data_IF_302708947847
#
_entry.id   IF_302708947847
#
_cell.length_a   1.000
_cell.length_b   1.000
_cell.length_c   1.000
_cell.angle_alpha   90.00
_cell.angle_beta   90.00
_cell.angle_gamma   90.00
#
_symmetry.space_group_name_H-M   'P 1'
#
loop_
_entity.id
_entity.type
_entity.pdbx_description
1 polymer ?
#
# COMPACT_ATOMS: atom_id res chain seq x y z
N UNK A 1 14.34 -11.56 16.32
CA UNK A 1 13.82 -10.62 15.46
C UNK A 1 15.15 -9.71 14.78
N UNK A 2 15.06 -9.79 13.45
CA UNK A 2 16.19 -9.08 12.46
C UNK A 2 16.27 -7.34 12.59
N UNK A 3 17.22 -7.01 12.50
CA UNK A 3 17.65 -5.25 12.56
C UNK A 3 17.78 -5.24 11.14
N UNK A 4 16.87 -3.77 11.03
CA UNK A 4 16.87 -3.61 9.48
C UNK A 4 17.76 -3.45 8.67
N UNK A 5 18.54 -2.78 9.59
CA UNK A 5 19.99 -2.23 9.16
C UNK A 5 20.98 -4.01 8.75
N UNK A 6 20.71 -4.71 9.02
CA UNK A 6 21.52 -6.14 8.73
C UNK A 6 21.20 -6.82 7.41
N UNK A 7 19.64 -6.13 6.75
CA UNK A 7 19.49 -6.90 5.45
C UNK A 7 19.79 -7.92 5.25
N UNK A 8 19.59 -8.93 6.50
CA UNK A 8 19.35 -10.57 5.86
C UNK A 8 18.44 -10.81 4.85
N UNK A 9 18.64 -11.57 3.97
CA UNK A 9 18.26 -12.19 2.96
C UNK A 9 16.44 -13.13 3.55
N UNK A 10 16.66 -13.91 4.57
CA UNK A 10 15.27 -14.02 5.10
C UNK A 10 14.31 -13.21 6.09
N UNK A 11 14.67 -11.94 5.78
CA UNK A 11 14.12 -10.72 6.52
C UNK A 11 13.50 -10.24 5.16
N UNK A 12 14.59 -9.98 4.31
CA UNK A 12 14.18 -9.29 2.91
C UNK A 12 12.78 -9.85 2.42
N UNK A 13 13.17 -10.89 2.20
CA UNK A 13 11.61 -12.03 1.66
C UNK A 13 9.96 -11.96 2.30
N UNK A 14 10.55 -11.15 3.50
CA UNK A 14 9.30 -11.32 4.18
C UNK A 14 9.06 -9.87 4.06
N UNK A 15 9.42 -9.34 3.64
CA UNK A 15 9.27 -7.42 3.32
C UNK A 15 8.85 -7.13 1.86
N UNK A 16 8.24 -6.05 1.09
CA UNK A 16 8.29 -5.64 0.08
C UNK A 16 7.52 -4.38 -0.01
N UNK A 17 8.65 -3.05 -0.50
CA UNK A 17 8.25 -1.88 -0.47
C UNK A 17 7.82 -1.32 -2.31
N UNK A 18 6.72 -0.86 -2.06
CA UNK A 18 6.15 -0.32 -3.03
C UNK A 18 6.31 1.37 -3.21
N UNK A 19 7.42 2.17 -3.57
CA UNK A 19 8.15 3.24 -3.32
C UNK A 19 7.21 4.55 -4.38
N UNK A 20 6.68 5.46 -4.31
CA UNK A 20 5.85 6.49 -4.66
C UNK A 20 6.66 6.56 -6.61
N UNK A 21 7.86 6.29 -6.29
CA UNK A 21 8.74 6.61 -7.98
C UNK A 21 9.49 5.50 -8.21
N UNK A 22 9.17 5.04 -9.53
CA UNK A 22 10.22 3.63 -9.36
C UNK A 22 10.17 3.42 -11.07
N UNK A 23 11.40 2.70 -11.39
CA UNK A 23 11.77 2.86 -12.95
C UNK A 23 11.41 1.14 -13.06
N UNK A 24 10.41 1.12 -14.09
CA UNK A 24 10.51 -0.48 -14.15
C UNK A 24 11.28 -1.32 -15.35
N UNK A 25 11.76 -2.28 -15.49
CA UNK A 25 12.65 -2.57 -16.42
C UNK A 25 11.74 -2.92 -17.68
N UNK A 26 12.60 -2.53 -19.18
CA UNK A 26 11.94 -2.89 -20.61
C UNK A 26 11.92 -4.36 -20.77
N UNK A 27 11.01 -4.70 -19.84
CA UNK A 27 10.34 -6.22 -20.47
C UNK A 27 8.97 -6.47 -19.62
N UNK A 28 8.50 -7.52 -20.62
CA UNK A 28 7.38 -7.88 -19.59
C UNK A 28 7.10 -8.47 -18.54
N UNK A 29 6.02 -8.10 -18.31
CA UNK A 29 5.53 -8.20 -16.85
C UNK A 29 5.87 -9.84 -16.66
N UNK A 30 5.38 -11.29 -17.14
CA UNK A 30 5.59 -12.17 -17.02
C UNK A 30 7.75 -12.34 -16.74
N UNK A 31 7.79 -12.15 -17.46
CA UNK A 31 9.25 -12.27 -17.41
C UNK A 31 9.77 -11.32 -16.30
N UNK A 32 9.23 -10.47 -15.95
CA UNK A 32 9.82 -9.61 -14.48
C UNK A 32 9.37 -10.49 -13.29
N UNK A 33 8.17 -10.89 -13.41
CA UNK A 33 7.65 -12.26 -12.21
C UNK A 33 8.31 -13.35 -12.30
N UNK A 34 9.26 -13.72 -13.39
CA UNK A 34 9.97 -15.04 -13.38
C UNK A 34 11.34 -14.93 -12.69
N UNK A 35 11.78 -13.44 -12.78
CA UNK A 35 13.25 -13.38 -12.01
C UNK A 35 13.04 -13.21 -10.57
N UNK A 36 11.86 -12.63 -10.56
CA UNK A 36 11.73 -12.44 -9.08
C UNK A 36 11.15 -13.81 -8.10
N UNK A 37 10.40 -14.13 -8.56
CA UNK A 37 9.42 -14.79 -7.89
C UNK A 37 10.47 -15.62 -6.86
N UNK A 38 11.60 -16.28 -7.40
CA UNK A 38 12.76 -16.80 -6.58
C UNK A 38 13.28 -16.46 -5.56
N UNK A 39 13.03 -15.31 -5.08
CA UNK A 39 12.90 -14.05 -3.92
C UNK A 39 12.47 -14.05 -2.80
N UNK A 40 11.12 -14.42 -3.08
CA UNK A 40 10.05 -14.46 -1.97
C UNK A 40 9.25 -15.62 -2.28
N UNK A 41 9.38 -16.73 -1.28
CA UNK A 41 8.78 -17.86 -1.13
C UNK A 41 7.45 -18.31 -0.76
N UNK A 42 6.57 -17.38 -0.53
CA UNK A 42 5.03 -17.50 -0.93
C UNK A 42 4.80 -16.52 -2.01
N UNK A 43 5.31 -16.46 -2.94
CA UNK A 43 4.59 -15.80 -3.86
C UNK A 43 3.69 -16.53 -5.27
N UNK A 44 2.70 -16.27 -5.42
CA UNK A 44 1.64 -16.68 -6.06
C UNK A 44 1.19 -15.93 -7.36
N UNK A 45 1.61 -16.95 -8.64
CA UNK A 45 1.30 -16.32 -10.23
C UNK A 45 -0.33 -16.22 -9.85
N UNK A 46 -1.18 -16.76 -9.19
CA UNK A 46 -2.52 -16.69 -8.89
C UNK A 46 -2.90 -15.26 -8.69
N UNK A 47 -2.18 -15.17 -7.42
CA UNK A 47 -2.66 -13.71 -6.90
C UNK A 47 -2.20 -12.72 -7.47
N UNK A 48 -1.03 -12.62 -8.40
CA UNK A 48 -0.59 -12.03 -9.34
C UNK A 48 -1.76 -11.68 -10.70
N UNK A 49 -2.09 -12.40 -11.24
CA UNK A 49 -2.74 -12.51 -12.43
C UNK A 49 -4.46 -11.95 -11.81
N UNK A 50 -4.86 -12.62 -10.37
CA UNK A 50 -6.20 -11.89 -10.08
C UNK A 50 -6.45 -10.71 -9.96
N UNK A 51 -5.23 -10.49 -9.39
CA UNK A 51 -5.26 -8.68 -9.14
C UNK A 51 -4.55 -8.00 -10.47
N UNK A 52 -4.47 -8.63 -11.74
CA UNK A 52 -4.16 -7.88 -12.56
C UNK A 52 -5.86 -8.20 -13.44
N UNK A 53 -6.27 -8.64 -13.28
CA UNK A 53 -7.76 -9.01 -14.16
C UNK A 53 -8.45 -7.89 -13.23
N UNK A 54 -8.30 -7.96 -11.66
CA UNK A 54 -9.78 -7.20 -10.88
C UNK A 54 -9.03 -5.26 -11.27
N UNK A 55 -7.70 -5.34 -11.92
CA UNK A 55 -7.35 -3.84 -12.93
C UNK A 55 -7.37 -3.68 -13.99
N UNK A 56 -8.10 -4.56 -14.49
CA UNK A 56 -8.63 -5.18 -16.11
C UNK A 56 -6.94 -5.10 -16.65
N UNK A 57 -6.43 -5.78 -16.66
CA UNK A 57 -5.33 -5.54 -17.03
C UNK A 57 -4.74 -7.12 -17.01
N UNK A 58 -3.56 -7.79 -17.91
CA UNK A 58 -3.23 -9.02 -18.33
C UNK A 58 -1.93 -9.16 -18.23
N UNK A 59 -1.54 -10.21 -17.53
CA UNK A 59 0.19 -10.47 -17.42
C UNK A 59 0.90 -9.90 -19.04
N UNK A 60 0.61 -10.18 -20.26
CA UNK A 60 1.70 -10.43 -20.98
C UNK A 60 1.80 -8.86 -21.34
N UNK A 61 1.91 -8.16 -20.87
CA UNK A 61 1.73 -6.40 -20.62
C UNK A 61 3.48 -6.73 -20.76
N UNK A 62 3.86 -5.07 -21.64
CA UNK A 62 4.95 -4.81 -21.55
C UNK A 62 5.12 -2.97 -21.03
N UNK A 63 5.78 -3.71 -19.82
CA UNK A 63 6.12 -2.17 -19.13
C UNK A 63 6.31 -0.92 -19.56
N UNK A 64 7.07 -0.77 -20.93
CA UNK A 64 7.47 0.36 -22.23
C UNK A 64 6.00 1.07 -22.62
N UNK A 65 5.04 0.13 -22.60
CA UNK A 65 3.75 0.20 -23.09
C UNK A 65 3.16 1.04 -22.38
N UNK A 66 3.10 0.98 -21.10
CA UNK A 66 1.78 0.99 -19.77
C UNK A 66 2.16 2.54 -19.62
N UNK A 67 1.09 3.64 -19.48
CA UNK A 67 1.13 4.84 -18.49
C UNK A 67 1.19 4.69 -17.24
N UNK A 68 1.50 5.62 -16.61
CA UNK A 68 2.58 5.90 -15.02
C UNK A 68 1.13 5.11 -13.92
N UNK A 69 -0.15 5.41 -14.43
CA UNK A 69 -1.49 4.32 -13.69
C UNK A 69 -1.71 3.08 -13.44
N UNK A 70 -1.04 2.85 -15.07
CA UNK A 70 -0.98 1.25 -15.46
C UNK A 70 0.51 0.75 -14.63
N UNK A 71 1.58 1.37 -14.67
CA UNK A 71 2.86 0.49 -13.82
C UNK A 71 2.33 0.94 -12.58
N UNK A 72 1.20 1.66 -12.13
CA UNK A 72 0.78 1.43 -10.69
C UNK A 72 0.72 0.20 -10.10
N UNK A 73 -0.60 -0.31 -11.06
CA UNK A 73 -1.31 -1.38 -10.62
C UNK A 73 -0.53 -2.51 -10.92
N UNK A 74 0.05 -2.54 -11.99
CA UNK A 74 0.98 -3.66 -12.16
C UNK A 74 1.79 -4.06 -10.77
N UNK A 75 2.29 -3.06 -10.61
CA UNK A 75 3.60 -2.99 -9.30
C UNK A 75 3.11 -3.07 -7.87
N UNK A 76 1.92 -2.95 -7.88
CA UNK A 76 0.88 -3.03 -6.71
C UNK A 76 -0.05 -4.62 -6.76
N UNK A 77 -0.11 -4.91 -7.94
CA UNK A 77 -0.26 -6.37 -8.31
C UNK A 77 0.99 -7.06 -7.94
N UNK A 78 1.89 -7.09 -8.20
CA UNK A 78 3.31 -7.91 -8.13
C UNK A 78 3.48 -7.68 -6.78
N UNK A 79 3.35 -6.60 -5.99
CA UNK A 79 3.46 -6.52 -4.64
C UNK A 79 3.05 -7.12 -3.54
N UNK A 80 0.90 -7.62 -4.45
CA UNK A 80 0.45 -8.36 -3.29
C UNK A 80 1.21 -9.82 -3.08
N UNK A 81 1.40 -9.93 -4.98
CA UNK A 81 1.64 -11.48 -5.02
C UNK A 81 2.84 -12.29 -4.35
N UNK A 82 3.60 -11.42 -4.10
CA UNK A 82 4.74 -11.52 -2.99
C UNK A 82 4.31 -12.57 -2.04
N UNK A 83 3.21 -12.39 -1.29
CA UNK A 83 2.84 -12.90 -0.41
C UNK A 83 3.94 -12.65 1.15
N UNK A 84 4.05 -11.70 1.00
CA UNK A 84 5.15 -10.95 2.10
C UNK A 84 4.36 -10.54 3.26
N UNK A 85 4.97 -10.68 4.69
CA UNK A 85 4.18 -10.52 5.67
C UNK A 85 4.13 -8.58 5.91
N UNK A 86 4.64 -8.02 5.67
CA UNK A 86 5.15 -6.52 5.36
C UNK A 86 5.19 -5.85 4.16
N UNK A 87 3.90 -5.36 3.71
CA UNK A 87 4.07 -4.32 2.60
C UNK A 87 4.00 -3.37 2.77
N UNK A 88 4.61 -2.37 2.35
CA UNK A 88 5.18 -0.55 2.65
C UNK A 88 4.63 -0.32 1.09
N UNK A 89 3.65 1.11 1.22
CA UNK A 89 3.21 1.21 0.11
C UNK A 89 3.44 2.77 0.35
N UNK A 90 4.30 3.82 -0.17
CA UNK A 90 4.80 5.16 -0.39
C UNK A 90 3.62 5.78 -1.36
N UNK A 91 2.66 6.68 -0.86
CA UNK A 91 1.76 7.16 -2.17
C UNK A 91 1.25 6.22 -2.66
N UNK A 92 0.57 4.86 -2.66
CA UNK A 92 0.30 4.42 -3.77
C UNK A 92 -1.32 4.82 -4.53
N UNK A 93 -2.45 5.91 -3.56
CA UNK A 93 -2.63 6.05 -4.78
C UNK A 93 -2.92 7.57 -5.54
N UNK A 94 -1.64 8.23 -5.52
CA UNK A 94 -0.75 9.35 -6.04
C UNK A 94 -1.00 9.12 -7.99
N UNK A 95 -1.81 9.75 -8.49
CA UNK A 95 -1.75 9.44 -9.98
C UNK A 95 -2.60 8.72 -10.26
N UNK A 96 -3.50 8.29 -9.53
CA UNK A 96 -4.57 7.37 -10.34
C UNK A 96 -5.70 8.11 -10.42
N UNK A 97 -6.52 7.55 -11.08
CA UNK A 97 -7.63 8.20 -11.42
C UNK A 97 -8.54 7.61 -10.28
N UNK A 98 -10.08 8.33 -10.41
CA UNK A 98 -11.35 8.00 -9.11
C UNK A 98 -11.87 6.53 -9.14
N UNK A 99 -11.54 5.95 -10.70
CA UNK A 99 -12.04 4.77 -11.03
C UNK A 99 -11.09 3.55 -10.34
N UNK A 100 -9.33 4.38 -10.41
CA UNK A 100 -8.83 3.40 -9.97
C UNK A 100 -8.26 3.26 -8.54
N UNK A 101 -8.69 4.47 -8.21
CA UNK A 101 -8.72 4.32 -6.75
C UNK A 101 -9.78 3.51 -5.90
N UNK A 102 -10.94 3.36 -6.40
CA UNK A 102 -11.68 2.67 -6.14
C UNK A 102 -11.30 1.20 -6.43
N UNK A 103 -11.13 0.78 -7.75
CA UNK A 103 -10.07 -0.91 -7.62
C UNK A 103 -9.33 -1.23 -6.84
N UNK A 104 -8.34 -0.04 -6.91
CA UNK A 104 -7.38 -0.36 -5.60
C UNK A 104 -7.91 -0.30 -4.25
N UNK A 105 -8.58 0.14 -3.80
CA UNK A 105 -9.23 -0.42 -2.29
C UNK A 105 -9.47 -1.69 -2.44
N UNK A 106 -10.29 -2.16 -3.36
CA UNK A 106 -11.06 -3.19 -3.90
C UNK A 106 -10.04 -4.88 -3.77
N UNK A 107 -9.18 -4.21 -4.57
CA UNK A 107 -7.60 -5.42 -4.83
C UNK A 107 -7.34 -5.61 -3.45
N UNK A 108 -6.82 -4.47 -3.13
CA UNK A 108 -6.51 -4.59 -1.55
C UNK A 108 -7.13 -5.63 -0.01
N UNK A 109 -8.28 -5.30 -0.51
CA UNK A 109 -9.30 -6.09 0.66
C UNK A 109 -9.38 -7.34 0.02
N UNK A 110 -9.19 -7.47 -0.90
CA UNK A 110 -9.63 -9.22 -1.84
C UNK A 110 -8.71 -10.11 -2.20
N UNK A 111 -7.22 -9.46 -2.08
CA UNK A 111 -6.31 -10.11 -2.32
C UNK A 111 -4.77 -10.10 -1.39
N UNK A 112 -5.02 -9.30 0.13
CA UNK A 112 -3.94 -9.22 1.06
C UNK A 112 -4.07 -10.53 1.68
N UNK A 113 -3.12 -11.71 2.31
CA UNK A 113 -2.80 -12.33 3.00
C UNK A 113 -3.28 -11.67 4.39
N UNK A 114 -4.10 -12.70 4.52
CA UNK A 114 -4.77 -12.66 6.60
C UNK A 114 -3.14 -12.05 7.50
N UNK A 115 -2.41 -13.07 7.37
CA UNK A 115 -1.21 -12.61 7.90
C UNK A 115 -0.22 -12.10 8.02
N UNK A 116 -0.92 -11.14 6.81
CA UNK A 116 0.05 -9.90 6.42
C UNK A 116 -0.35 -8.60 7.03
N UNK A 117 0.45 -7.85 7.26
CA UNK A 117 0.62 -6.16 7.53
C UNK A 117 0.50 -5.21 6.47
N UNK A 118 -0.10 -4.11 5.72
CA UNK A 118 0.05 -3.31 5.10
C UNK A 118 0.45 -1.85 6.08
N UNK A 119 0.83 -1.14 5.61
CA UNK A 119 1.19 0.38 5.86
C UNK A 119 1.59 1.01 5.13
N UNK A 120 0.61 2.24 4.89
CA UNK A 120 0.28 3.05 3.75
C UNK A 120 0.90 4.52 4.19
N UNK A 121 1.87 5.24 3.73
CA UNK A 121 2.16 6.74 3.91
C UNK A 121 1.40 7.23 2.49
N UNK A 122 0.80 8.16 3.27
CA UNK A 122 -0.19 8.86 2.25
C UNK A 122 -0.59 10.29 2.53
N UNK A 123 -0.52 11.59 2.21
CA UNK A 123 -1.65 12.76 2.48
C UNK A 123 -2.74 12.61 1.99
N UNK A 124 -3.23 11.86 1.15
CA UNK A 124 -4.47 11.48 0.22
C UNK A 124 -5.65 10.38 1.18
N UNK A 125 -5.58 11.04 2.89
CA UNK A 125 -6.50 10.17 3.33
C UNK A 125 -7.84 9.29 2.88
N UNK A 126 -8.08 10.00 2.09
CA UNK A 126 -10.02 9.97 1.91
C UNK A 126 -9.92 8.63 0.83
N UNK A 127 -8.44 8.45 0.09
CA UNK A 127 -8.50 7.40 -0.79
C UNK A 127 -8.19 5.75 0.05
N UNK A 128 -7.86 6.04 1.02
CA UNK A 128 -7.78 4.77 1.71
C UNK A 128 -8.42 4.22 2.93
N UNK A 129 -9.27 5.46 3.35
CA UNK A 129 -9.65 5.65 5.21
C UNK A 129 -10.79 4.15 5.51
N UNK A 130 -11.23 3.35 4.18
CA UNK A 130 -12.17 2.27 4.18
C UNK A 130 -10.94 1.22 4.68
N UNK A 131 -9.61 1.09 4.61
CA UNK A 131 -8.86 -0.01 4.68
C UNK A 131 -8.12 0.02 6.10
N UNK A 132 -8.14 1.18 6.35
CA UNK A 132 -7.46 1.89 7.85
C UNK A 132 -7.84 1.05 8.96
N UNK A 133 -7.34 -0.04 9.92
CA UNK A 133 -7.30 -0.26 11.35
C UNK A 133 -6.80 0.28 12.31
N UNK A 134 -5.71 0.83 11.80
CA UNK A 134 -4.54 1.42 12.67
C UNK A 134 -3.92 2.98 12.02
N UNK A 135 -3.80 3.91 13.16
CA UNK A 135 -3.36 5.03 12.88
C UNK A 135 -2.32 5.95 13.05
N UNK A 136 -1.40 6.54 12.38
CA UNK A 136 -0.13 7.01 12.66
C UNK A 136 -0.20 8.43 12.29
N UNK A 137 0.19 9.64 13.28
CA UNK A 137 -0.04 10.96 12.71
C UNK A 137 1.09 11.30 13.11
N UNK A 138 2.66 11.66 12.13
CA UNK A 138 3.50 12.26 12.40
C UNK A 138 3.69 14.06 11.73
N UNK A 139 3.81 15.07 12.49
CA UNK A 139 4.22 16.46 12.28
C UNK A 139 5.96 16.45 12.88
N UNK A 140 6.14 17.24 12.02
CA UNK A 140 7.86 17.47 12.80
C UNK A 140 8.62 16.62 13.61
N UNK A 141 8.78 15.48 13.09
CA UNK A 141 9.49 14.59 13.93
C UNK A 141 8.54 13.97 15.18
N UNK A 142 7.40 14.59 15.32
CA UNK A 142 6.89 14.22 16.76
C UNK A 142 6.00 12.94 15.94
N UNK A 143 5.52 11.77 17.52
CA UNK A 143 4.49 11.44 17.15
C UNK A 143 3.51 11.59 17.75
N UNK A 144 2.44 12.50 16.96
CA UNK A 144 1.57 12.72 17.67
C UNK A 144 0.11 11.84 17.97
N UNK A 145 -0.19 10.53 16.95
CA UNK A 145 -1.09 10.12 17.32
C UNK A 145 -0.47 8.27 16.66
N UNK A 146 -1.12 7.37 17.86
CA UNK A 146 -0.46 6.10 17.25
C UNK A 146 -1.74 5.13 18.12
N UNK A 147 -2.61 5.21 17.31
CA UNK A 147 -3.56 4.36 17.69
C UNK A 147 -4.82 3.49 17.07
N UNK A 148 -5.55 2.58 17.37
CA UNK A 148 -6.37 2.13 16.31
C UNK A 148 -7.81 3.36 15.88
N UNK A 149 -8.51 3.10 15.07
CA UNK A 149 -9.47 3.71 14.61
C UNK A 149 -10.24 3.51 15.35
N UNK A 150 -10.45 2.36 16.00
CA UNK A 150 -11.80 1.83 17.26
C UNK A 150 -11.58 3.18 18.46
N UNK A 151 -9.81 3.06 18.78
CA UNK A 151 -9.90 4.05 20.08
C UNK A 151 -10.04 5.18 20.15
N UNK A 152 -9.66 5.67 18.95
CA UNK A 152 -9.80 7.20 17.78
C UNK A 152 -11.24 7.38 17.91
N UNK A 153 -12.15 6.54 17.30
CA UNK A 153 -13.52 6.83 17.33
C UNK A 153 -14.07 7.31 19.31
N UNK A 154 -13.70 6.41 19.48
CA UNK A 154 -14.41 6.49 21.33
C UNK A 154 -13.84 7.39 21.94
N UNK A 155 -12.40 7.93 21.46
CA UNK A 155 -11.93 8.89 22.41
C UNK A 155 -11.80 10.36 22.45
N UNK A 156 -12.22 10.63 20.43
CA UNK A 156 -11.84 12.01 20.04
C UNK A 156 -13.57 12.51 19.96
N UNK A 157 -14.13 13.19 19.61
CA UNK A 157 -15.75 13.52 19.43
C UNK A 157 -14.64 14.59 17.90
N UNK A 158 -15.49 14.35 16.67
CA UNK A 158 -15.28 16.03 15.82
C UNK A 158 -16.22 16.23 15.23
N UNK A 159 -15.78 17.51 14.96
CA UNK A 159 -17.02 18.49 15.06
C UNK A 159 -16.59 19.48 14.34
N UNK A 160 -17.57 20.60 13.35
CA UNK A 160 -16.99 21.89 13.21
C UNK A 160 -17.19 22.60 13.97
N UNK A 161 -16.20 23.53 14.23
CA UNK A 161 -16.83 24.40 15.06
C UNK A 161 -16.27 25.88 14.89
N UNK A 162 -16.81 27.38 15.50
CA UNK A 162 -15.47 28.63 15.00
C UNK A 162 -15.07 28.26 15.81
N UNK A 163 -13.98 29.57 15.10
CA UNK A 163 -12.98 30.21 16.00
C UNK A 163 -13.27 30.30 17.43
N UNK A 164 -14.12 31.01 17.60
CA UNK A 164 -14.48 31.53 19.42
C UNK A 164 -14.68 30.15 20.11
N UNK A 165 -14.78 29.09 19.54
CA UNK A 165 -15.84 28.36 20.12
C UNK A 165 -14.41 27.05 20.86
N UNK A 166 -13.11 27.15 20.30
CA UNK A 166 -11.94 26.43 20.29
C UNK A 166 -11.59 26.20 22.21
N UNK A 167 -11.52 24.85 22.85
CA UNK A 167 -10.81 24.93 24.15
C UNK A 167 -9.92 24.22 24.37
N UNK A 168 -9.04 24.34 25.35
CA UNK A 168 -7.99 23.88 25.27
C UNK A 168 -7.58 21.93 25.14
N UNK A 169 -8.74 21.77 24.78
CA UNK A 169 -9.09 19.99 24.44
C UNK A 169 -9.13 19.98 23.03
N UNK A 170 -9.12 20.75 22.08
CA UNK A 170 -8.81 20.82 20.53
C UNK A 170 -7.74 20.52 20.08
N UNK A 171 -7.63 19.72 19.00
CA UNK A 171 -6.23 19.11 18.13
C UNK A 171 -6.62 19.93 16.63
N UNK A 172 -5.77 20.35 16.54
CA UNK A 172 -5.83 21.65 15.13
C UNK A 172 -5.69 19.91 13.82
#
# INVERSE_FOLDING_TARGET
>A
GYTASSRYPEMLEELYIVPEEYDLPNMPLSKYAKIHEDFYPRFSEEVLEKCLSDFEMSLDVDFKQLSMGQKKKVYMSFALATGCHLLLMDEPTNGLDIPSKALFRKVIAGNMAEDSSLIISTHQVHDVEQLLDHIIILDNSQLLINASTEDITAEYTFGIRQSNEMDDGVLY
#
